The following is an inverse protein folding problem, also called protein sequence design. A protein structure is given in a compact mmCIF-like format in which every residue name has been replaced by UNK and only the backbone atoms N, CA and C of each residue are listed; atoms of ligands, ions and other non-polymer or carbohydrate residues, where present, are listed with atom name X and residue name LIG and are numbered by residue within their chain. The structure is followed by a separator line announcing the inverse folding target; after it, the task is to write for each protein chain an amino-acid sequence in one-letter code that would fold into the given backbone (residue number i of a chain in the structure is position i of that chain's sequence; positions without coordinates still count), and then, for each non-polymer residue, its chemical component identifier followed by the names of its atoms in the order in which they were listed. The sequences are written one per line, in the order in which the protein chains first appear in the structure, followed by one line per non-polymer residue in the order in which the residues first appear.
data_IF_193957836534
#
_entry.id   IF_193957836534
#
_cell.length_a   1.000
_cell.length_b   1.000
_cell.length_c   1.000
_cell.angle_alpha   90.00
_cell.angle_beta   90.00
_cell.angle_gamma   90.00
#
_symmetry.space_group_name_H-M   'P 1'
#
loop_
_entity.id
_entity.type
_entity.pdbx_description
1 polymer ?
#
# COMPACT_ATOMS: atom_id res chain seq x y z
N UNK A 1 -11.78 0.06 -14.89
CA UNK A 1 -10.87 1.05 -15.28
C UNK A 1 -11.00 2.21 -16.48
N UNK A 2 -11.81 1.16 -17.75
CA UNK A 2 -12.37 2.10 -18.90
C UNK A 2 -13.23 3.76 -17.97
N UNK A 3 -14.46 3.12 -17.04
CA UNK A 3 -14.64 4.63 -16.73
C UNK A 3 -13.99 5.05 -15.35
N UNK A 4 -13.33 5.24 -14.79
CA UNK A 4 -12.19 6.06 -13.97
C UNK A 4 -11.44 6.36 -15.05
N UNK A 5 -11.26 6.30 -16.21
CA UNK A 5 -9.84 6.41 -17.25
C UNK A 5 -10.83 7.55 -18.09
N UNK A 6 -12.81 7.78 -18.06
CA UNK A 6 -13.18 8.51 -18.50
C UNK A 6 -13.22 9.44 -18.10
N UNK A 7 -13.96 9.38 -16.64
CA UNK A 7 -14.13 10.28 -15.62
C UNK A 7 -12.70 11.36 -15.56
N UNK A 8 -11.43 10.69 -15.29
CA UNK A 8 -10.12 11.72 -15.50
C UNK A 8 -10.21 12.61 -16.94
N UNK A 9 -9.92 11.39 -18.15
CA UNK A 9 -9.84 12.40 -19.27
C UNK A 9 -11.37 13.61 -19.46
N UNK A 10 -12.38 13.50 -18.84
CA UNK A 10 -13.39 14.60 -18.80
C UNK A 10 -13.17 15.70 -17.97
N UNK A 11 -12.17 15.68 -17.00
CA UNK A 11 -11.66 16.12 -15.84
C UNK A 11 -12.42 16.72 -14.79
N UNK A 12 -12.80 15.59 -14.32
CA UNK A 12 -13.92 15.14 -13.09
C UNK A 12 -13.05 14.78 -11.89
N UNK A 13 -11.87 14.48 -12.38
CA UNK A 13 -10.95 13.30 -10.99
C UNK A 13 -9.87 14.06 -11.85
N UNK A 14 -8.89 14.29 -11.09
CA UNK A 14 -7.22 13.85 -11.75
C UNK A 14 -6.17 13.28 -11.66
N UNK A 15 -6.94 12.14 -10.44
CA UNK A 15 -6.04 11.07 -10.55
C UNK A 15 -7.00 9.65 -9.62
N UNK A 16 -6.65 8.53 -10.20
CA UNK A 16 -7.42 7.16 -9.56
C UNK A 16 -6.32 5.90 -9.26
N UNK A 17 -6.83 5.26 -8.30
CA UNK A 17 -5.68 4.46 -7.92
C UNK A 17 -6.49 3.07 -7.08
N UNK A 18 -5.36 2.47 -6.71
CA UNK A 18 -6.02 1.49 -5.28
C UNK A 18 -5.93 1.99 -3.99
N UNK A 19 -6.81 1.61 -3.03
CA UNK A 19 -6.25 1.00 -2.06
C UNK A 19 -6.11 -0.33 -1.19
N UNK A 20 -5.15 -0.95 -1.05
CA UNK A 20 -5.15 -2.55 -0.52
C UNK A 20 -4.15 -3.06 0.90
N UNK A 21 -4.16 -3.96 1.29
CA UNK A 21 -3.34 -4.52 1.73
C UNK A 21 -2.27 -5.52 2.04
N UNK A 22 -2.24 -6.14 0.41
CA UNK A 22 -1.48 -6.80 -0.35
C UNK A 22 -0.73 -6.20 -1.28
N UNK A 23 1.14 -6.84 -1.35
CA UNK A 23 1.69 -6.52 -2.19
C UNK A 23 1.01 -7.35 -3.52
N UNK A 24 0.88 -8.67 -3.51
CA UNK A 24 0.77 -9.58 -5.15
C UNK A 24 -0.23 -8.84 -5.98
N UNK A 25 -1.37 -7.81 -5.34
CA UNK A 25 -2.71 -7.62 -6.14
C UNK A 25 -2.29 -6.00 -6.77
N UNK A 26 -1.48 -5.10 -5.70
CA UNK A 26 -0.60 -3.91 -6.31
C UNK A 26 -0.07 -4.41 -7.83
N UNK A 27 1.50 -5.71 -7.65
CA UNK A 27 2.18 -5.98 -8.48
C UNK A 27 1.16 -6.17 -9.81
N UNK A 28 -0.03 -7.33 -9.77
CA UNK A 28 -1.05 -7.43 -10.93
C UNK A 28 -1.80 -6.59 -11.11
N UNK A 29 -2.13 -5.85 -10.57
CA UNK A 29 -2.82 -4.48 -11.42
C UNK A 29 -1.80 -3.35 -12.50
N UNK A 30 -0.70 -2.94 -11.39
CA UNK A 30 0.01 -2.49 -12.43
C UNK A 30 0.92 -2.61 -13.79
N UNK A 31 0.52 -4.53 -13.94
CA UNK A 31 1.21 -5.20 -15.05
C UNK A 31 -0.22 -4.96 -16.03
N UNK A 32 -1.22 -4.75 -15.74
CA UNK A 32 -2.63 -4.30 -16.78
C UNK A 32 -2.85 -3.47 -16.49
N UNK A 33 -2.44 -2.43 -16.20
CA UNK A 33 -3.27 -1.27 -16.70
C UNK A 33 -2.14 0.02 -15.79
N UNK A 34 -2.06 1.28 -16.35
CA UNK A 34 -1.47 2.41 -15.53
C UNK A 34 -2.21 2.83 -14.11
N UNK A 35 -1.68 3.25 -13.24
CA UNK A 35 -2.16 3.83 -11.82
C UNK A 35 -1.50 4.83 -11.65
N UNK A 36 -1.84 6.31 -11.07
CA UNK A 36 -1.83 7.28 -10.79
C UNK A 36 -1.17 7.30 -9.26
N UNK A 37 -1.91 6.41 -8.44
CA UNK A 37 -1.42 5.97 -7.09
C UNK A 37 -1.94 4.87 -6.19
N UNK A 38 -1.38 4.92 -5.13
CA UNK A 38 -1.33 3.17 -4.76
C UNK A 38 -1.17 3.49 -3.30
N UNK A 39 -2.78 3.36 -2.62
CA UNK A 39 -2.42 3.32 -0.82
C UNK A 39 -2.51 1.94 0.03
N UNK A 40 -1.31 1.37 0.28
CA UNK A 40 -0.67 0.69 0.69
C UNK A 40 -0.79 0.17 2.09
N UNK A 41 -1.54 -0.52 2.95
CA UNK A 41 -1.40 -0.68 4.10
C UNK A 41 -0.56 -1.68 5.13
N UNK A 42 0.03 -1.23 5.84
CA UNK A 42 1.06 -1.87 7.03
C UNK A 42 2.39 -2.89 6.20
N UNK A 43 2.44 -2.79 4.71
CA UNK A 43 3.22 -4.07 4.20
C UNK A 43 4.42 -3.11 3.65
N UNK A 44 4.81 -1.89 4.45
CA UNK A 44 5.97 -1.20 4.19
C UNK A 44 6.10 -0.60 5.53
N UNK A 45 6.58 -0.68 6.42
CA UNK A 45 7.41 -0.14 7.86
C UNK A 45 8.43 -1.28 8.23
N UNK A 46 8.69 -0.40 9.78
CA UNK A 46 10.39 -1.27 10.26
C UNK A 46 10.12 -2.72 10.24
N UNK A 47 9.23 -3.41 10.66
CA UNK A 47 8.32 -4.54 10.77
C UNK A 47 8.09 -5.49 9.77
N UNK A 48 7.30 -4.93 8.52
CA UNK A 48 7.44 -5.23 7.33
C UNK A 48 7.81 -4.51 6.30
N UNK A 49 8.43 -5.40 5.06
CA UNK A 49 9.31 -4.74 3.92
C UNK A 49 9.00 -5.37 3.08
N UNK A 50 7.44 -5.87 3.42
CA UNK A 50 7.52 -6.55 1.86
C UNK A 50 7.18 -6.33 0.52
N UNK A 51 6.77 -4.93 0.60
CA UNK A 51 7.07 -3.47 -0.58
C UNK A 51 8.03 -3.55 -1.18
N UNK A 52 9.23 -3.73 -0.70
CA UNK A 52 10.47 -2.70 -0.93
C UNK A 52 11.56 -3.91 -1.78
N UNK A 53 11.15 -5.18 -2.59
CA UNK A 53 11.74 -5.66 -3.24
C UNK A 53 11.14 -5.93 -4.72
N UNK A 54 9.99 -5.47 -4.82
CA UNK A 54 9.43 -5.55 -6.20
C UNK A 54 8.51 -3.91 -6.40
N UNK A 55 7.47 -3.85 -5.40
CA UNK A 55 6.63 -2.97 -5.64
C UNK A 55 6.85 -1.63 -5.51
N UNK A 56 8.25 -0.86 -4.91
CA UNK A 56 8.68 0.28 -4.33
C UNK A 56 9.69 0.29 -6.18
N UNK A 57 10.35 -0.39 -6.45
CA UNK A 57 10.87 -0.37 -7.94
C UNK A 57 10.04 -0.15 -9.11
N UNK A 58 9.04 -0.85 -8.78
CA UNK A 58 7.72 -0.40 -9.89
C UNK A 58 6.77 0.41 -9.91
N UNK A 59 6.77 0.79 -9.01
CA UNK A 59 6.18 2.12 -8.51
C UNK A 59 7.24 3.70 -9.16
N UNK A 60 8.03 3.10 -8.94
CA UNK A 60 9.15 4.35 -9.04
C UNK A 60 9.21 4.46 -10.79
N UNK A 61 9.07 3.22 -11.37
CA UNK A 61 9.86 2.71 -12.85
C UNK A 61 8.12 3.23 -13.37
N UNK A 62 7.16 3.11 -13.46
CA UNK A 62 5.74 3.90 -13.71
C UNK A 62 5.44 5.03 -13.42
N UNK A 63 5.79 5.58 -12.43
CA UNK A 63 5.84 7.30 -11.78
C UNK A 63 3.76 6.86 -11.46
N UNK A 64 3.75 6.21 -10.82
CA UNK A 64 2.80 5.51 -9.90
C UNK A 64 2.99 6.07 -8.74
N UNK A 65 2.24 6.83 -7.53
CA UNK A 65 2.35 7.41 -5.96
C UNK A 65 2.14 6.10 -5.43
N UNK A 66 3.15 6.22 -3.94
CA UNK A 66 2.67 4.91 -3.28
C UNK A 66 2.69 5.75 -2.22
N UNK A 67 1.19 5.80 -1.28
CA UNK A 67 1.08 6.26 -0.19
C UNK A 67 0.78 4.86 0.75
N UNK A 68 1.95 4.99 2.28
CA UNK A 68 1.42 4.00 3.29
C UNK A 68 0.87 4.72 4.37
N UNK A 69 0.08 3.55 4.14
CA UNK A 69 -1.21 3.63 5.00
C UNK A 69 -0.70 2.87 6.05
N UNK A 70 -0.96 2.96 8.18
CA UNK A 70 -0.77 2.00 9.03
C UNK A 70 1.08 1.80 9.37
N UNK A 71 1.82 2.99 9.18
CA UNK A 71 2.79 2.87 9.86
C UNK A 71 2.86 1.97 10.61
N UNK A 72 2.31 2.04 12.12
CA UNK A 72 2.84 1.75 12.93
C UNK A 72 2.37 0.48 13.34
N UNK A 73 1.78 -0.36 12.65
CA UNK A 73 1.22 -1.91 12.53
C UNK A 73 0.23 -1.63 13.80
N UNK A 74 -0.85 -1.59 14.03
CA UNK A 74 -1.39 -1.67 14.79
C UNK A 74 -0.85 -0.73 16.09
N UNK A 75 0.01 0.12 16.27
CA UNK A 75 0.24 0.82 16.79
C UNK A 75 1.66 -0.07 18.18
N UNK A 76 1.86 -1.08 17.21
CA UNK A 76 3.10 -1.84 17.91
C UNK A 76 4.41 -0.42 17.66
N UNK A 77 4.87 -0.15 16.53
CA UNK A 77 6.02 0.28 16.51
C UNK A 77 5.88 2.06 16.87
N UNK A 78 4.55 2.34 17.63
CA UNK A 78 4.61 3.46 18.36
C UNK A 78 4.70 3.38 20.01
N UNK A 79 4.35 1.91 20.39
CA UNK A 79 4.46 1.69 21.97
C UNK A 79 5.47 0.96 21.94
N UNK A 80 6.25 0.13 20.83
CA UNK A 80 6.88 -1.03 21.29
C UNK A 80 5.93 -2.27 21.58
N UNK A 81 7.10 -3.38 21.33
CA UNK A 81 5.96 -4.74 21.94
C UNK A 81 6.05 -4.59 23.23
N UNK A 82 4.75 -4.28 24.00
CA UNK A 82 4.71 -4.58 25.25
C UNK A 82 3.60 -5.82 25.26
N UNK A 83 3.37 -6.21 26.65
CA UNK A 83 2.32 -6.91 26.20
C UNK A 83 0.50 -6.69 26.42
N UNK A 84 0.27 -7.39 25.21
CA UNK A 84 -1.34 -6.48 24.52
C UNK A 84 -1.19 -6.14 23.20
N UNK A 85 0.31 -6.24 23.27
CA UNK A 85 0.85 -5.12 21.47
C UNK A 85 -0.23 -6.01 20.53
N UNK A 86 -0.53 -5.22 19.28
CA UNK A 86 -0.94 -5.85 18.21
C UNK A 86 0.02 -5.46 16.83
N UNK A 87 0.02 -6.58 16.36
CA UNK A 87 0.69 -6.48 14.85
C UNK A 87 -0.37 -6.96 13.95
N UNK A 88 -1.11 -6.65 12.86
CA UNK A 88 -1.57 -6.72 11.76
C UNK A 88 -2.79 -7.17 11.79
N UNK A 89 -3.48 -6.27 13.04
CA UNK A 89 -4.74 -5.98 13.50
C UNK A 89 -5.06 -7.32 14.56
N UNK A 90 -3.77 -8.54 14.61
CA UNK A 90 -3.66 -9.73 15.79
C UNK A 90 -2.87 -9.72 16.56
N UNK A 91 -3.59 -9.94 17.76
CA UNK A 91 -2.31 -9.90 18.98
C UNK A 91 -0.92 -10.23 18.39
N UNK A 92 0.12 -9.57 19.04
CA UNK A 92 1.59 -9.61 18.26
C UNK A 92 1.99 -11.13 18.67
N UNK A 93 2.78 -11.36 17.76
CA UNK A 93 3.35 -12.77 18.30
C UNK A 93 4.51 -12.73 19.26
N UNK A 94 4.82 -13.64 19.93
CA UNK A 94 6.41 -13.75 20.80
C UNK A 94 8.00 -13.24 20.31
N UNK A 95 7.78 -13.29 19.19
CA UNK A 95 8.68 -13.13 18.02
C UNK A 95 8.61 -12.09 17.05
#
# INVERSE_FOLDING_TARGET
LKALEELKRAGTISAYGLGVNEVPICLDLMRRAPLDCILLASRYSLLDRSAEAELLPLCRAQQTSLVIGGVFNSGILATGPVQGAHFDYQPASHD
#
